data_IF_088060181159
#
_entry.id   IF_088060181159
#
_cell.length_a   1.000
_cell.length_b   1.000
_cell.length_c   1.000
_cell.angle_alpha   90.00
_cell.angle_beta   90.00
_cell.angle_gamma   90.00
#
_symmetry.space_group_name_H-M   'P 1'
#
loop_
_entity.id
_entity.type
_entity.pdbx_description
1 polymer ?
#
# COMPACT_ATOMS: atom_id res chain seq x y z
N UNK A 1 -26.33 4.97 -2.10
CA UNK A 1 -25.37 6.47 -1.45
C UNK A 1 -24.23 6.69 -1.71
N UNK A 2 -23.95 6.01 -3.00
CA UNK A 2 -22.39 6.55 -3.34
C UNK A 2 -22.25 7.94 -4.03
N UNK A 3 -23.70 8.29 -4.55
CA UNK A 3 -23.73 9.39 -6.00
C UNK A 3 -24.13 10.91 -4.89
N UNK A 4 -24.19 10.60 -3.80
CA UNK A 4 -24.22 11.97 -2.42
C UNK A 4 -23.40 12.56 -2.38
N UNK A 5 -22.12 11.68 -1.54
CA UNK A 5 -20.50 12.20 -1.31
C UNK A 5 -20.01 12.95 -2.77
N UNK A 6 -20.00 12.74 -3.63
CA UNK A 6 -19.17 13.47 -5.11
C UNK A 6 -19.59 14.88 -5.24
N UNK A 7 -21.72 15.05 -5.05
CA UNK A 7 -21.79 15.57 -5.52
C UNK A 7 -21.76 17.40 -4.16
N UNK A 8 -21.14 16.65 -3.09
CA UNK A 8 -20.56 17.83 -1.96
C UNK A 8 -19.28 18.77 -2.64
N UNK A 9 -19.01 18.17 -3.51
CA UNK A 9 -16.79 18.60 -4.34
C UNK A 9 -17.62 19.18 -5.28
N UNK A 10 -18.71 18.98 -5.62
CA UNK A 10 -18.64 19.44 -7.19
C UNK A 10 -18.84 21.18 -6.66
N UNK A 11 -17.61 22.06 -7.78
CA UNK A 11 -17.05 23.64 -8.03
C UNK A 11 -16.97 23.65 -9.31
N UNK A 12 -17.18 24.57 -9.46
CA UNK A 12 -17.08 25.30 -11.28
C UNK A 12 -15.35 25.46 -11.08
N UNK A 13 -14.77 25.21 -10.22
CA UNK A 13 -13.23 25.44 -10.36
C UNK A 13 -12.87 23.98 -10.20
N UNK A 14 -13.25 23.17 -10.49
CA UNK A 14 -12.62 21.48 -9.76
C UNK A 14 -12.88 20.75 -10.83
N UNK A 15 -12.38 19.89 -11.70
CA UNK A 15 -12.28 19.35 -12.77
C UNK A 15 -12.21 17.74 -11.95
N UNK A 16 -13.12 16.68 -12.05
CA UNK A 16 -13.64 15.32 -11.66
C UNK A 16 -12.98 14.49 -12.23
N UNK A 17 -12.36 13.71 -12.47
CA UNK A 17 -11.81 12.48 -12.72
C UNK A 17 -11.77 11.49 -12.25
N UNK A 18 -12.75 10.64 -12.80
CA UNK A 18 -13.10 8.65 -12.18
C UNK A 18 -12.19 7.89 -13.04
N UNK A 19 -11.54 6.66 -11.94
CA UNK A 19 -10.86 6.03 -12.45
C UNK A 19 -11.08 4.43 -11.91
N UNK A 20 -11.24 3.44 -12.54
CA UNK A 20 -12.00 2.36 -12.44
C UNK A 20 -10.78 1.40 -12.96
N UNK A 21 -10.59 0.32 -12.33
CA UNK A 21 -9.94 -0.73 -12.56
C UNK A 21 -9.11 -1.56 -11.98
N UNK A 22 -7.65 -2.45 -12.09
CA UNK A 22 -6.80 -3.07 -11.50
C UNK A 22 -6.23 -2.00 -10.10
N UNK A 23 -5.63 -2.28 -9.27
CA UNK A 23 -4.63 -1.64 -8.31
C UNK A 23 -3.79 -0.64 -9.01
N UNK A 24 -3.20 -0.79 -10.37
CA UNK A 24 -2.25 0.75 -10.55
C UNK A 24 -2.71 1.81 -10.99
N UNK A 25 -4.50 1.74 -11.01
CA UNK A 25 -5.10 2.85 -11.46
C UNK A 25 -5.12 3.36 -10.40
N UNK A 26 -4.99 2.88 -8.80
CA UNK A 26 -5.56 3.99 -7.87
C UNK A 26 -4.45 4.73 -7.59
N UNK A 27 -3.13 4.12 -8.41
CA UNK A 27 -1.83 5.55 -7.80
C UNK A 27 -1.81 6.51 -8.54
N UNK A 28 -1.42 7.79 -7.39
CA UNK A 28 -1.30 9.23 -8.22
C UNK A 28 -0.24 9.50 -9.18
N UNK A 29 0.66 8.99 -9.42
CA UNK A 29 1.25 9.01 -10.86
C UNK A 29 0.99 8.05 -12.27
N UNK A 30 0.23 7.25 -11.80
CA UNK A 30 -0.50 6.73 -12.73
C UNK A 30 -1.98 7.41 -13.58
N UNK A 31 -2.74 8.02 -12.74
CA UNK A 31 -3.94 9.20 -12.69
C UNK A 31 -3.18 10.60 -13.51
N UNK A 32 -2.17 10.73 -12.99
CA UNK A 32 -1.39 12.58 -13.49
C UNK A 32 -1.38 11.90 -15.02
N UNK A 33 -0.39 10.71 -15.13
CA UNK A 33 0.23 10.68 -16.31
C UNK A 33 -1.43 10.22 -17.23
N UNK A 34 -2.34 9.90 -16.79
CA UNK A 34 -3.35 9.24 -17.70
C UNK A 34 -4.09 11.04 -18.12
N UNK A 35 -3.89 11.62 -17.37
CA UNK A 35 -4.71 13.33 -17.12
C UNK A 35 -3.98 14.38 -18.07
N UNK A 36 -2.60 14.36 -17.16
CA UNK A 36 -1.76 15.58 -17.91
C UNK A 36 -0.36 15.35 -17.75
N UNK A 37 0.55 14.09 -17.98
CA UNK A 37 1.90 13.90 -18.10
C UNK A 37 2.65 14.38 -17.76
N UNK A 38 3.35 14.37 -16.61
CA UNK A 38 4.19 15.44 -15.88
C UNK A 38 5.44 15.19 -16.65
N UNK A 39 6.12 16.83 -16.10
CA UNK A 39 7.75 16.85 -17.63
C UNK A 39 8.16 17.77 -17.06
N UNK A 40 9.61 18.13 -17.21
CA UNK A 40 10.34 19.18 -16.65
C UNK A 40 9.34 20.60 -17.12
N UNK A 41 9.18 20.74 -18.14
CA UNK A 41 7.81 22.35 -18.26
C UNK A 41 6.75 21.88 -17.83
N UNK A 42 6.35 20.84 -17.70
CA UNK A 42 4.85 20.57 -16.94
C UNK A 42 5.10 20.02 -15.43
N UNK A 43 5.03 20.97 -14.29
CA UNK A 43 5.23 20.24 -13.14
C UNK A 43 4.04 20.19 -12.44
N UNK A 44 3.50 18.67 -11.39
CA UNK A 44 2.37 18.71 -10.99
C UNK A 44 2.37 18.51 -9.74
N UNK A 45 1.83 19.47 -8.78
CA UNK A 45 1.71 19.01 -7.06
C UNK A 45 0.29 18.26 -6.89
N UNK A 46 0.61 17.79 -5.94
CA UNK A 46 -0.18 16.45 -5.44
C UNK A 46 -0.53 16.63 -3.84
N UNK A 47 -1.43 16.52 -3.53
CA UNK A 47 -2.36 16.83 -2.15
C UNK A 47 -3.34 15.37 -1.56
N UNK A 48 -3.21 14.81 -0.40
CA UNK A 48 -4.21 14.35 -0.21
C UNK A 48 -5.45 14.91 0.32
N UNK A 49 -6.44 14.08 0.61
CA UNK A 49 -7.75 14.74 1.02
C UNK A 49 -7.58 15.09 3.06
N UNK A 50 -6.49 14.44 3.58
CA UNK A 50 -6.55 14.49 4.69
C UNK A 50 -5.59 16.16 5.04
N UNK A 51 -4.46 15.96 3.98
CA UNK A 51 -3.25 17.24 4.10
C UNK A 51 -4.28 18.70 3.73
N UNK A 52 -5.37 18.13 2.70
CA UNK A 52 -6.69 19.27 2.22
C UNK A 52 -7.03 19.45 3.34
N UNK A 53 -7.66 18.83 4.20
CA UNK A 53 -8.72 18.81 5.11
C UNK A 53 -8.32 19.57 6.42
N UNK A 54 -6.31 19.56 6.54
CA UNK A 54 -5.68 19.90 7.85
C UNK A 54 -5.62 21.44 7.26
N UNK A 55 -4.76 21.78 6.18
CA UNK A 55 -4.95 23.32 5.69
C UNK A 55 -5.81 23.70 5.91
N UNK A 56 -7.36 23.56 5.73
CA UNK A 56 -8.40 24.03 5.60
C UNK A 56 -9.03 24.34 6.99
N UNK A 57 -8.42 23.36 7.95
CA UNK A 57 -9.19 23.18 9.18
C UNK A 57 -7.78 24.55 9.91
N UNK A 58 -6.31 24.62 9.45
CA UNK A 58 -5.33 25.90 9.84
C UNK A 58 -5.72 27.17 9.46
N UNK A 59 -6.06 27.17 7.96
CA UNK A 59 -6.90 28.57 7.63
C UNK A 59 -7.63 29.05 8.23
N UNK A 60 -9.23 28.15 8.70
CA UNK A 60 -9.92 28.57 9.57
C UNK A 60 -9.69 28.92 11.18
N UNK A 61 -9.09 28.24 11.91
CA UNK A 61 -8.27 28.23 13.33
C UNK A 61 -7.18 29.05 13.46
N UNK A 62 -5.99 29.35 12.44
CA UNK A 62 -5.15 30.00 13.08
C UNK A 62 -3.87 28.81 13.23
N UNK A 63 -4.39 27.89 13.76
CA UNK A 63 -3.64 26.32 14.21
C UNK A 63 -3.41 25.14 14.02
N UNK A 64 -2.59 24.82 13.54
CA UNK A 64 -1.92 23.53 12.53
C UNK A 64 -2.73 22.14 13.66
N UNK A 65 -3.36 21.82 12.89
CA UNK A 65 -3.74 20.18 13.73
C UNK A 65 -3.04 19.05 13.23
N UNK A 66 -2.65 18.42 14.12
CA UNK A 66 -1.92 17.50 14.37
C UNK A 66 -2.56 15.81 13.45
N UNK A 67 -3.59 16.16 14.16
CA UNK A 67 -4.75 14.86 13.44
C UNK A 67 -4.50 13.76 12.52
N UNK A 68 -4.56 12.58 12.75
CA UNK A 68 -4.56 11.80 11.21
C UNK A 68 -5.27 10.20 11.93
N UNK A 69 -6.19 10.54 10.16
CA UNK A 69 -6.63 9.05 10.59
C UNK A 69 -6.42 7.94 9.88
N UNK A 70 -5.99 7.06 10.51
CA UNK A 70 -5.18 5.92 9.96
C UNK A 70 -5.61 4.60 10.23
N UNK A 71 -5.66 3.79 8.73
CA UNK A 71 -6.32 2.41 9.08
C UNK A 71 -5.52 1.45 10.27
N UNK A 72 -5.49 0.61 11.09
CA UNK A 72 -4.63 -0.56 11.40
C UNK A 72 -5.23 -2.13 10.79
N UNK A 73 -5.06 -2.46 10.18
CA UNK A 73 -5.32 -3.60 9.25
C UNK A 73 -3.92 -5.21 9.20
N UNK A 74 -4.06 -6.12 8.32
CA UNK A 74 -3.28 -7.16 8.34
C UNK A 74 -3.67 -8.44 9.37
N UNK A 75 -3.43 -9.86 8.94
CA UNK A 75 -3.63 -10.80 8.91
C UNK A 75 -3.34 -11.30 10.64
N UNK A 76 -2.45 -10.71 11.19
CA UNK A 76 -2.56 -10.73 12.32
C UNK A 76 -2.69 -9.01 13.61
N UNK A 77 -3.28 -8.50 13.24
CA UNK A 77 -4.19 -7.50 13.79
C UNK A 77 -5.68 -8.20 14.56
N UNK A 78 -6.01 -8.08 15.34
CA UNK A 78 -7.32 -9.23 15.72
C UNK A 78 -8.55 -8.11 15.74
N UNK A 79 -8.89 -7.31 15.55
CA UNK A 79 -10.08 -5.92 14.51
C UNK A 79 -9.44 -5.07 13.83
N UNK A 80 -9.25 -5.13 12.69
CA UNK A 80 -9.08 -4.29 12.40
C UNK A 80 -9.81 -2.83 12.24
N UNK A 81 -9.25 -1.86 12.29
CA UNK A 81 -10.09 -0.28 12.79
C UNK A 81 -9.52 0.81 11.98
N UNK A 82 -9.88 1.38 12.02
CA UNK A 82 -9.91 2.95 12.19
C UNK A 82 -9.84 3.93 13.08
N UNK A 83 -8.35 4.62 13.41
CA UNK A 83 -7.93 4.82 14.06
C UNK A 83 -7.70 6.57 14.02
N UNK A 84 -8.27 7.72 15.16
CA UNK A 84 -7.64 9.05 15.44
C UNK A 84 -6.42 9.04 15.76
N UNK A 85 -5.41 9.43 15.26
CA UNK A 85 -3.90 9.57 16.20
C UNK A 85 -3.01 11.07 15.46
N UNK A 86 -1.96 11.33 16.24
CA UNK A 86 -0.88 11.95 16.00
C UNK A 86 -0.03 12.05 14.38
N UNK A 87 0.26 12.57 14.06
CA UNK A 87 1.39 12.55 13.02
C UNK A 87 2.80 11.92 13.81
N UNK A 88 3.56 10.94 13.28
CA UNK A 88 4.58 10.68 14.09
C UNK A 88 4.27 9.65 15.23
N UNK A 89 3.29 9.10 15.51
CA UNK A 89 2.62 8.66 16.46
C UNK A 89 3.35 7.15 17.02
N UNK A 90 3.83 6.64 18.11
CA UNK A 90 4.52 5.67 17.80
C UNK A 90 3.53 4.66 17.56
N UNK A 91 4.74 3.70 16.67
CA UNK A 91 3.76 2.66 16.40
C UNK A 91 3.53 1.68 17.19
N UNK A 92 4.35 1.00 17.77
CA UNK A 92 3.89 -0.13 19.02
C UNK A 92 3.35 0.18 20.08
N UNK A 93 2.96 1.83 20.81
CA UNK A 93 1.53 2.10 21.37
C UNK A 93 0.68 2.20 20.61
N UNK A 94 0.44 2.45 19.24
CA UNK A 94 -0.74 2.06 18.60
C UNK A 94 -1.58 0.72 18.37
N UNK A 95 -0.64 -0.25 18.26
CA UNK A 95 -0.44 -1.48 18.28
C UNK A 95 -0.38 -2.53 19.38
N UNK A 96 -0.64 -1.80 20.86
CA UNK A 96 -0.56 -2.68 21.99
C UNK A 96 -2.03 -3.10 22.10
N UNK A 97 -1.70 -4.28 22.63
CA UNK A 97 -3.01 -5.43 22.82
C UNK A 97 -3.92 -5.68 21.58
N UNK A 98 -3.55 -5.28 20.50
CA UNK A 98 -4.31 -5.56 19.16
C UNK A 98 -3.86 -6.61 18.45
N UNK A 99 -1.98 -7.01 19.01
CA UNK A 99 -2.04 -8.30 17.46
C UNK A 99 -1.73 -9.53 18.41
N UNK A 100 -1.80 -10.68 17.33
CA UNK A 100 -1.54 -12.32 17.73
C UNK A 100 -0.60 -11.73 18.15
N UNK A 101 0.18 -13.09 19.14
CA UNK A 101 0.76 -13.43 20.10
C UNK A 101 2.04 -14.42 18.74
N UNK A 102 2.33 -13.76 18.02
CA UNK A 102 3.34 -14.52 17.01
C UNK A 102 4.30 -12.82 17.04
N UNK A 103 5.34 -13.41 16.00
CA UNK A 103 6.61 -12.76 15.84
C UNK A 103 6.27 -11.40 14.57
N UNK A 104 5.90 -10.68 14.89
CA UNK A 104 4.74 -9.47 13.73
C UNK A 104 5.78 -8.57 13.12
N UNK A 105 5.73 -8.49 11.75
CA UNK A 105 6.23 -7.31 10.71
C UNK A 105 5.31 -6.03 10.75
N UNK A 106 5.91 -4.93 11.35
CA UNK A 106 4.93 -3.71 11.68
C UNK A 106 5.73 -2.96 10.01
N UNK A 107 4.48 -2.49 9.44
CA UNK A 107 4.58 -1.66 8.34
C UNK A 107 3.58 -0.43 7.97
N UNK A 108 4.62 0.41 8.23
CA UNK A 108 3.88 1.85 7.86
C UNK A 108 3.56 1.92 6.26
N UNK A 109 2.47 1.70 6.02
CA UNK A 109 2.08 1.79 4.38
C UNK A 109 0.86 0.40 4.16
N UNK A 110 1.30 0.28 2.86
CA UNK A 110 0.75 -1.67 2.50
C UNK A 110 2.04 -1.97 2.64
N UNK A 111 1.39 -3.48 2.21
CA UNK A 111 2.64 -4.24 2.09
C UNK A 111 2.98 -4.13 0.51
N UNK A 112 2.60 -3.15 -0.27
CA UNK A 112 3.32 -3.30 -1.67
C UNK A 112 4.47 -1.99 -1.75
N UNK A 113 3.99 -0.82 -0.83
CA UNK A 113 4.76 0.76 -0.56
C UNK A 113 5.36 1.12 0.58
N UNK A 114 5.06 -0.03 1.67
CA UNK A 114 5.39 0.60 3.11
C UNK A 114 7.02 0.59 3.26
N UNK A 115 7.09 0.72 4.33
CA UNK A 115 8.31 0.58 4.73
C UNK A 115 8.18 0.01 6.28
N UNK A 116 9.44 -0.94 6.97
CA UNK A 116 9.50 -1.60 7.95
C UNK A 116 9.46 -0.33 8.91
N UNK A 117 8.78 -1.00 10.18
CA UNK A 117 8.46 0.50 11.97
C UNK A 117 9.35 -0.67 12.65
N UNK A 118 10.61 -0.26 12.72
CA UNK A 118 11.46 -0.71 13.26
C UNK A 118 12.40 -0.06 14.30
N UNK A 119 13.18 0.28 15.26
CA UNK A 119 14.15 0.94 15.69
C UNK A 119 13.60 2.19 15.48
N UNK A 120 14.27 3.25 15.53
CA UNK A 120 14.91 4.78 14.98
C UNK A 120 13.33 5.68 14.01
N UNK A 121 12.70 4.18 13.17
CA UNK A 121 11.56 4.33 12.14
C UNK A 121 10.93 3.41 12.72
N UNK A 122 10.24 3.42 13.93
CA UNK A 122 9.26 2.89 14.97
C UNK A 122 8.18 3.87 15.17
N UNK A 123 8.04 4.60 13.91
CA UNK A 123 6.56 5.89 14.05
C UNK A 123 5.73 6.06 12.55
N UNK A 124 5.21 6.16 12.96
CA UNK A 124 4.02 6.41 11.76
C UNK A 124 4.54 7.47 11.04
N UNK A 125 4.90 7.11 9.64
CA UNK A 125 4.99 7.89 8.41
C UNK A 125 4.14 9.20 8.22
N UNK A 126 4.24 10.34 7.67
CA UNK A 126 3.51 11.25 7.53
C UNK A 126 2.38 11.29 6.12
N UNK A 127 3.11 10.28 5.31
CA UNK A 127 2.76 9.99 4.01
C UNK A 127 2.02 8.19 4.08
N UNK A 128 1.94 8.15 4.70
CA UNK A 128 1.11 6.82 5.38
C UNK A 128 -0.23 6.72 6.05
N UNK A 129 -1.11 6.66 5.71
CA UNK A 129 -2.44 6.45 5.96
C UNK A 129 -3.54 5.00 6.45
N UNK A 130 -2.07 4.09 6.74
CA UNK A 130 -2.64 2.72 6.97
C UNK A 130 -1.07 2.22 7.80
N UNK A 131 -1.65 1.28 8.75
CA UNK A 131 -0.89 0.44 9.43
C UNK A 131 -0.96 -0.92 9.03
N UNK A 132 -0.28 -1.62 8.45
CA UNK A 132 -0.21 -2.87 8.05
C UNK A 132 0.56 -4.03 8.92
N UNK A 133 0.02 -4.91 9.52
CA UNK A 133 0.34 -6.37 10.08
C UNK A 133 0.48 -7.45 9.46
N UNK A 134 2.03 -8.13 9.27
CA UNK A 134 2.07 -9.34 9.12
C UNK A 134 2.52 -10.40 9.80
N UNK A 135 2.78 -11.56 9.74
CA UNK A 135 4.02 -12.22 10.30
C UNK A 135 5.14 -12.27 9.82
N UNK A 136 5.68 -12.40 10.79
CA UNK A 136 7.25 -12.87 10.21
C UNK A 136 7.91 -13.72 10.09
N UNK A 137 8.48 -13.69 8.77
CA UNK A 137 8.74 -15.43 8.85
C UNK A 137 10.19 -15.75 8.91
N UNK A 138 10.19 -16.62 10.02
CA UNK A 138 11.03 -17.05 10.67
C UNK A 138 12.23 -18.08 9.53
N UNK A 139 13.21 -18.57 9.77
CA UNK A 139 13.88 -19.75 9.36
C UNK A 139 13.32 -20.69 9.28
N UNK A 140 12.83 -21.01 9.92
CA UNK A 140 11.59 -22.56 9.96
C UNK A 140 10.14 -22.52 8.97
N UNK A 141 10.02 -21.14 8.37
CA UNK A 141 9.08 -21.33 7.12
C UNK A 141 9.46 -22.05 6.08
N UNK A 142 11.39 -22.29 6.44
CA UNK A 142 11.92 -22.57 4.89
C UNK A 142 11.56 -23.88 5.05
N UNK A 143 10.73 -24.73 5.04
CA UNK A 143 10.53 -25.94 4.77
C UNK A 143 10.54 -25.96 3.48
N UNK A 144 11.87 -27.53 3.40
CA UNK A 144 12.10 -28.41 2.25
C UNK A 144 11.11 -28.28 1.38
N UNK A 145 11.16 -28.40 0.01
CA UNK A 145 9.94 -28.49 -0.73
C UNK A 145 9.03 -27.28 -0.78
N UNK A 146 8.75 -26.41 0.13
CA UNK A 146 7.63 -25.84 0.81
C UNK A 146 6.92 -25.31 -0.72
N UNK A 147 8.08 -24.88 -1.51
CA UNK A 147 7.28 -24.53 -3.24
C UNK A 147 6.65 -25.37 -4.28
N UNK A 148 6.89 -26.76 -4.13
CA UNK A 148 6.25 -27.31 -4.30
C UNK A 148 4.77 -28.50 -3.77
N UNK A 149 4.94 -27.95 -2.76
CA UNK A 149 3.35 -28.56 -2.18
C UNK A 149 2.06 -28.13 -2.64
N UNK A 150 0.96 -28.74 -3.25
CA UNK A 150 0.03 -28.33 -3.57
C UNK A 150 -1.05 -27.51 -1.95
N UNK A 151 -1.18 -26.37 -1.77
CA UNK A 151 -1.37 -25.91 -0.96
C UNK A 151 -2.41 -24.77 -0.71
N UNK A 152 -3.17 -24.91 -0.01
CA UNK A 152 -4.52 -24.50 -0.36
C UNK A 152 -4.53 -22.74 0.48
N UNK A 153 -3.45 -22.49 0.75
CA UNK A 153 -3.10 -21.13 1.61
C UNK A 153 -2.25 -20.11 1.29
N UNK A 154 -1.41 -20.80 -0.02
CA UNK A 154 -0.63 -19.85 -0.93
C UNK A 154 -0.81 -19.02 -2.14
N UNK A 155 -0.97 -18.01 -2.68
CA UNK A 155 -0.53 -17.36 -3.47
C UNK A 155 0.56 -17.72 -4.49
N UNK A 156 -0.07 -17.99 -5.43
CA UNK A 156 0.85 -17.84 -6.98
C UNK A 156 0.39 -17.94 -8.25
N UNK A 157 1.46 -16.68 -8.61
CA UNK A 157 1.09 -15.84 -10.01
C UNK A 157 0.66 -16.70 -11.27
N UNK A 158 1.63 -18.03 -11.24
CA UNK A 158 1.30 -19.08 -12.10
C UNK A 158 0.34 -19.75 -11.76
N UNK A 159 -0.77 -19.60 -11.00
CA UNK A 159 -1.62 -20.43 -10.77
C UNK A 159 -1.46 -21.53 -9.95
N UNK A 160 -0.45 -22.28 -9.66
CA UNK A 160 -0.26 -23.60 -9.21
C UNK A 160 -0.22 -24.13 -8.35
N UNK A 161 -1.10 -22.98 -7.47
CA UNK A 161 -2.33 -23.71 -6.41
C UNK A 161 -3.50 -23.73 -6.43
N UNK A 162 -4.60 -24.41 -5.78
CA UNK A 162 -5.21 -24.94 -5.72
C UNK A 162 -6.54 -23.40 -5.12
N UNK A 163 -5.70 -22.71 -4.50
CA UNK A 163 -6.30 -21.28 -4.35
C UNK A 163 -6.25 -20.23 -5.50
N UNK A 164 -6.05 -20.55 -6.47
CA UNK A 164 -6.72 -19.63 -7.57
C UNK A 164 -7.69 -20.34 -8.14
N UNK A 165 -8.56 -21.11 -7.96
CA UNK A 165 -9.65 -21.52 -8.47
C UNK A 165 -10.51 -20.88 -7.94
N UNK A 166 -10.31 -19.99 -6.41
CA UNK A 166 -11.16 -19.61 -5.41
C UNK A 166 -11.21 -18.10 -5.44
N UNK A 167 -12.47 -17.82 -6.16
CA UNK A 167 -13.21 -16.38 -6.18
C UNK A 167 -12.59 -15.72 -5.20
N UNK A 168 -12.18 -14.24 -4.93
CA UNK A 168 -12.05 -13.31 -3.76
C UNK A 168 -11.11 -14.01 -2.63
N UNK A 169 -10.32 -14.98 -2.44
CA UNK A 169 -9.47 -15.60 -1.49
C UNK A 169 -8.68 -14.56 -1.27
N UNK A 170 -8.57 -14.59 0.79
CA UNK A 170 -7.76 -13.51 0.77
C UNK A 170 -6.60 -14.34 1.75
N UNK A 171 -5.49 -14.02 0.85
CA UNK A 171 -4.18 -14.67 1.51
C UNK A 171 -3.58 -13.61 2.77
N UNK A 172 -3.48 -14.93 3.40
CA UNK A 172 -2.74 -14.12 4.93
C UNK A 172 -0.77 -13.96 4.09
N UNK A 173 -0.76 -12.73 4.31
CA UNK A 173 0.75 -12.71 3.47
C UNK A 173 1.71 -12.95 4.95
N UNK A 174 2.80 -13.29 4.49
CA UNK A 174 4.26 -13.10 5.74
C UNK A 174 5.13 -12.77 5.14
N UNK A 175 6.36 -12.27 5.78
CA UNK A 175 7.41 -11.65 5.06
C UNK A 175 8.19 -12.30 4.40
N UNK A 176 7.98 -14.21 4.62
CA UNK A 176 8.38 -15.37 3.46
C UNK A 176 8.44 -14.86 2.33
N UNK A 177 10.05 -15.02 1.77
CA UNK A 177 10.26 -14.98 0.30
C UNK A 177 9.24 -15.85 -0.58
N UNK A 178 9.52 -17.11 -0.13
CA UNK A 178 8.74 -18.23 -0.92
C UNK A 178 9.96 -18.86 -1.86
N UNK A 179 11.19 -18.47 -1.48
CA UNK A 179 12.02 -18.83 -3.02
C UNK A 179 13.10 -17.80 -2.78
N UNK A 180 14.23 -18.15 -4.01
CA UNK A 180 15.54 -17.47 -4.20
C UNK A 180 15.30 -16.24 -4.66
N UNK A 181 16.47 -15.26 -4.79
CA UNK A 181 16.83 -14.45 -4.88
C UNK A 181 16.77 -14.53 -6.76
N UNK A 182 16.29 -14.08 -7.26
CA UNK A 182 16.13 -13.95 -9.13
C UNK A 182 16.44 -12.52 -9.77
N UNK A 183 17.29 -12.80 -10.69
CA UNK A 183 17.51 -11.37 -11.25
C UNK A 183 16.67 -11.52 -12.58
N UNK A 184 16.70 -10.16 -12.87
CA UNK A 184 15.56 -9.43 -14.01
C UNK A 184 15.76 -9.75 -15.14
N UNK A 185 15.02 -10.64 -15.96
CA UNK A 185 14.74 -11.29 -16.77
C UNK A 185 13.99 -10.64 -17.92
N UNK A 186 14.46 -10.06 -18.99
CA UNK A 186 13.68 -9.31 -19.70
C UNK A 186 12.55 -10.05 -20.92
N UNK A 187 11.64 -10.64 -20.60
CA UNK A 187 10.43 -11.50 -20.91
C UNK A 187 9.01 -10.89 -21.14
N UNK A 188 9.45 -9.41 -20.84
CA UNK A 188 7.86 -8.85 -21.32
C UNK A 188 6.99 -8.67 -20.02
N UNK A 189 7.58 -9.41 -18.73
CA UNK A 189 6.08 -9.83 -17.41
C UNK A 189 6.20 -8.19 -17.26
N UNK A 190 6.83 -7.32 -16.98
CA UNK A 190 6.54 -5.87 -16.48
C UNK A 190 6.04 -5.33 -17.29
N UNK A 191 6.02 -5.31 -18.46
CA UNK A 191 5.85 -4.28 -19.58
C UNK A 191 3.52 -4.58 -19.80
N UNK A 192 3.74 -5.83 -19.51
CA UNK A 192 2.32 -6.46 -19.00
C UNK A 192 1.48 -5.91 -17.95
N UNK A 193 2.31 -5.62 -17.23
CA UNK A 193 1.54 -5.30 -16.11
C UNK A 193 1.75 -3.65 -16.04
N UNK A 194 2.57 -3.38 -15.96
CA UNK A 194 2.82 -1.71 -16.04
C UNK A 194 1.78 -0.74 -16.65
N UNK A 195 1.33 0.28 -16.26
CA UNK A 195 0.43 0.84 -16.81
C UNK A 195 0.23 1.83 -17.69
N UNK A 196 2.01 2.39 -18.07
CA UNK A 196 2.23 3.33 -18.78
C UNK A 196 3.61 2.55 -19.87
N UNK A 197 3.57 3.83 -20.95
CA UNK A 197 4.27 2.52 -21.96
C UNK A 197 6.05 3.44 -21.92
N UNK A 198 6.72 2.66 -21.02
CA UNK A 198 7.75 2.66 -20.77
C UNK A 198 8.33 1.23 -20.54
N UNK A 199 9.76 1.31 -20.93
CA UNK A 199 10.09 -0.24 -20.67
C UNK A 199 10.97 0.08 -19.46
N UNK A 200 10.02 -0.44 -18.54
CA UNK A 200 9.61 -0.89 -17.17
C UNK A 200 11.26 -2.14 -16.86
N UNK A 201 11.00 -2.62 -17.56
CA UNK A 201 12.30 -3.94 -17.39
C UNK A 201 13.48 -3.17 -17.65
N UNK A 202 13.78 -2.39 -18.23
CA UNK A 202 15.19 -1.89 -18.61
C UNK A 202 15.70 -0.62 -17.78
N UNK A 203 14.67 0.39 -17.50
CA UNK A 203 15.11 0.92 -16.52
C UNK A 203 15.61 0.50 -15.04
N UNK A 204 15.10 -0.08 -14.36
CA UNK A 204 15.58 -1.01 -13.24
C UNK A 204 17.08 -2.02 -13.29
N UNK A 205 17.20 -2.39 -14.75
CA UNK A 205 18.87 -2.51 -14.93
C UNK A 205 19.52 -1.33 -15.40
N UNK A 206 19.42 -0.55 -15.52
CA UNK A 206 20.14 0.64 -15.95
C UNK A 206 20.28 1.83 -14.55
N UNK A 207 19.55 1.07 -13.56
CA UNK A 207 19.79 1.84 -12.38
C UNK A 207 21.06 1.18 -11.46
N UNK A 208 20.69 -0.37 -11.56
CA UNK A 208 21.65 -1.11 -10.93
C UNK A 208 23.00 -1.27 -11.56
#
# INVERSE_FOLDING_TARGET
SENNTLDLFRSEKINYHIFSGPHPIGLVGTQIHKISPASLANQIWTIGYQELIKIGKTVLTGYVSNDKYISISGPQVFNPEILLTDFGACVEELTAGKLKEEENRLISGSVLCGHICEGPLAYLSSFSNQLTVIREANQDDREFLNWLRPEIKKHSSLRMFLTSAIKNYKYNLTSALNGGFRAIVPVGVYEDIFPMNLLITQLPIAII
#
